data_IF_432537276401
#
_entry.id   IF_432537276401
#
_cell.length_a   1.000
_cell.length_b   1.000
_cell.length_c   1.000
_cell.angle_alpha   90.00
_cell.angle_beta   90.00
_cell.angle_gamma   90.00
#
_symmetry.space_group_name_H-M   'P 1'
#
loop_
_entity.id
_entity.type
_entity.pdbx_description
1 polymer ?
#
# COMPACT_ATOMS: atom_id res chain seq x y z
N UNK A 1 7.60 0.67 -5.18
CA UNK A 1 8.66 -0.04 -4.45
C UNK A 1 8.21 0.04 -3.06
N UNK A 2 8.32 -0.85 -2.30
CA UNK A 2 8.22 -0.64 -0.38
C UNK A 2 9.91 -0.78 -0.04
N UNK A 3 10.22 -0.22 1.06
CA UNK A 3 11.94 -0.57 1.16
C UNK A 3 11.42 -0.40 2.68
N UNK A 4 12.67 -1.00 3.45
CA UNK A 4 12.80 -1.23 5.45
C UNK A 4 11.42 -1.93 5.78
N UNK A 5 10.86 -3.23 4.96
CA UNK A 5 10.49 -4.59 5.59
C UNK A 5 11.64 -5.39 6.13
N UNK A 6 11.10 -6.33 6.75
CA UNK A 6 11.84 -7.70 7.37
C UNK A 6 12.17 -8.54 6.03
N UNK A 7 13.30 -9.07 5.64
CA UNK A 7 13.50 -10.30 5.04
C UNK A 7 12.24 -11.00 5.14
N UNK A 8 11.61 -11.16 4.07
CA UNK A 8 10.49 -12.63 4.46
C UNK A 8 9.30 -11.69 4.85
N UNK A 9 9.06 -10.69 4.68
CA UNK A 9 8.00 -10.27 5.39
C UNK A 9 6.94 -9.86 4.58
N UNK A 10 6.02 -10.61 4.31
CA UNK A 10 4.57 -10.36 3.50
C UNK A 10 4.19 -8.87 3.21
N UNK A 11 4.78 -7.88 2.56
CA UNK A 11 4.37 -6.72 2.11
C UNK A 11 3.19 -6.74 1.06
N UNK A 12 1.82 -6.04 1.80
CA UNK A 12 0.55 -5.99 1.19
C UNK A 12 0.49 -4.72 0.66
N UNK A 13 0.32 -4.60 -0.71
CA UNK A 13 0.43 -3.27 -1.86
C UNK A 13 -1.17 -2.84 -1.79
N UNK A 14 -1.57 -1.76 -1.51
CA UNK A 14 -2.68 -1.12 -1.52
C UNK A 14 -3.09 -0.18 -2.43
N UNK A 15 -4.15 0.26 -3.14
CA UNK A 15 -4.61 1.54 -3.95
C UNK A 15 -5.50 1.99 -3.40
N UNK A 16 -5.93 3.08 -3.88
CA UNK A 16 -7.41 4.00 -4.19
C UNK A 16 -7.39 4.68 -5.07
N UNK A 17 -8.57 4.94 -5.62
CA UNK A 17 -9.05 6.34 -6.76
C UNK A 17 -9.30 7.67 -5.72
N UNK A 18 -8.26 8.49 -6.54
CA UNK A 18 -8.34 9.61 -5.68
C UNK A 18 -7.37 10.59 -4.62
N UNK A 19 -7.36 11.16 -4.07
CA UNK A 19 -6.22 12.03 -3.16
C UNK A 19 -5.72 10.87 -2.40
N UNK A 20 -4.55 11.40 -1.50
CA UNK A 20 -4.34 11.18 -0.62
C UNK A 20 -4.95 11.43 1.24
N UNK A 21 -6.01 10.84 1.73
CA UNK A 21 -6.90 11.37 2.37
C UNK A 21 -6.70 10.21 3.93
N UNK A 22 -7.08 10.36 4.69
CA UNK A 22 -7.20 9.48 6.41
C UNK A 22 -8.05 8.25 6.07
N UNK A 23 -7.97 6.99 5.89
CA UNK A 23 -8.24 5.94 5.31
C UNK A 23 -9.04 5.26 6.73
N UNK A 24 -9.40 3.69 6.48
CA UNK A 24 -10.01 2.77 8.07
C UNK A 24 -8.72 2.91 8.63
N UNK A 25 -8.78 2.19 10.14
CA UNK A 25 -7.96 1.65 10.42
C UNK A 25 -8.35 0.17 11.07
N UNK A 26 -8.34 -0.90 10.22
CA UNK A 26 -8.47 -2.19 10.57
C UNK A 26 -7.48 -2.62 11.94
N UNK A 27 -8.62 -3.45 12.10
CA UNK A 27 -8.29 -3.90 13.42
C UNK A 27 -7.05 -5.16 12.93
N UNK A 28 -6.82 -5.79 11.71
CA UNK A 28 -5.55 -6.71 11.13
C UNK A 28 -4.15 -5.76 11.20
N UNK A 29 -4.69 -4.61 11.20
CA UNK A 29 -3.55 -3.97 11.77
C UNK A 29 -3.17 -3.21 12.50
N UNK A 30 -3.53 -3.99 13.75
CA UNK A 30 -3.47 -3.54 15.11
C UNK A 30 -3.74 -1.48 15.75
N UNK A 31 -4.54 -1.82 14.55
CA UNK A 31 -5.13 -0.30 14.62
C UNK A 31 -4.38 1.17 14.29
N UNK A 32 -3.49 0.44 13.28
CA UNK A 32 -2.70 1.53 12.39
C UNK A 32 -3.62 1.69 10.82
N UNK A 33 -3.92 3.14 11.14
CA UNK A 33 -4.67 3.76 10.23
C UNK A 33 -4.01 4.01 8.73
N UNK A 34 -4.57 3.93 7.57
CA UNK A 34 -4.15 3.89 6.34
C UNK A 34 -4.67 5.13 6.12
N UNK A 35 -3.68 5.55 5.19
CA UNK A 35 -3.97 7.03 4.34
C UNK A 35 -4.06 6.94 2.31
N UNK A 36 -5.46 5.73 2.67
CA UNK A 36 -6.42 5.72 1.78
C UNK A 36 -8.00 5.74 1.79
N UNK A 37 -8.68 6.48 1.42
CA UNK A 37 -9.84 6.40 1.57
C UNK A 37 -10.71 5.45 0.96
N UNK A 38 -10.96 4.28 1.16
CA UNK A 38 -11.44 2.67 0.47
C UNK A 38 -10.37 2.04 0.21
N UNK A 39 -9.16 1.91 1.08
CA UNK A 39 -8.30 1.00 -0.09
C UNK A 39 -9.00 -0.29 -0.43
N UNK A 40 -7.86 -0.82 -1.22
CA UNK A 40 -8.02 -2.15 -1.87
C UNK A 40 -6.62 -2.94 -2.24
N UNK A 41 -7.11 -4.20 -1.90
CA UNK A 41 -5.41 -4.89 -2.31
C UNK A 41 -5.36 -5.10 -3.29
N UNK A 42 -3.90 -4.77 -4.11
CA UNK A 42 -2.87 -5.08 -5.30
C UNK A 42 -2.43 -6.07 -5.50
N UNK A 43 -1.81 -6.20 -4.88
CA UNK A 43 -0.92 -7.44 -4.55
C UNK A 43 -0.07 -7.62 -2.95
N UNK A 44 0.33 -9.00 -3.00
CA UNK A 44 1.29 -8.78 -2.34
C UNK A 44 2.38 -9.65 -2.21
N UNK A 45 3.53 -9.34 -1.97
CA UNK A 45 4.84 -9.73 -2.05
C UNK A 45 5.72 -9.90 -0.95
N UNK A 46 6.70 -11.02 -0.79
CA UNK A 46 7.50 -11.48 0.00
C UNK A 46 8.64 -10.64 0.01
N UNK A 47 8.98 -9.95 0.79
CA UNK A 47 10.44 -8.88 0.80
C UNK A 47 11.48 -9.71 0.62
N UNK A 48 12.57 -9.21 -0.06
CA UNK A 48 13.90 -9.76 -0.50
C UNK A 48 14.55 -9.85 0.82
N UNK A 49 15.83 -10.44 0.64
CA UNK A 49 17.16 -10.52 1.70
C UNK A 49 17.42 -9.02 2.13
N UNK A 50 17.15 -7.68 1.19
CA UNK A 50 17.48 -6.51 1.65
C UNK A 50 16.38 -5.40 2.06
N UNK A 51 15.08 -6.46 2.41
CA UNK A 51 13.63 -5.93 2.63
C UNK A 51 13.28 -5.23 1.73
N UNK A 52 13.46 -5.12 0.92
CA UNK A 52 12.89 -4.62 -0.43
C UNK A 52 11.32 -5.56 -1.21
N UNK A 53 10.39 -5.08 -1.30
CA UNK A 53 9.32 -5.61 -1.99
C UNK A 53 9.01 -4.55 -3.37
N UNK A 54 8.74 -5.26 -4.62
CA UNK A 54 8.52 -4.55 -5.70
C UNK A 54 7.20 -5.13 -6.18
N UNK A 55 5.86 -4.78 -6.52
CA UNK A 55 4.64 -4.40 -7.08
C UNK A 55 4.87 -3.91 -8.67
N UNK A 56 4.68 -4.73 -9.56
CA UNK A 56 4.02 -3.83 -10.76
C UNK A 56 3.09 -3.96 -11.15
N UNK A 57 2.35 -2.93 -11.24
CA UNK A 57 1.00 -2.89 -11.31
C UNK A 57 0.16 -2.06 -13.05
N UNK A 58 -0.52 -2.50 -13.44
CA UNK A 58 -0.93 -1.84 -14.70
C UNK A 58 -2.30 -1.38 -14.72
N UNK A 59 -1.84 -0.11 -15.22
CA UNK A 59 -3.49 0.70 -15.14
C UNK A 59 -4.27 0.32 -16.36
N UNK A 60 -5.76 -0.29 -16.24
CA UNK A 60 -6.44 0.05 -17.07
C UNK A 60 -6.22 0.93 -18.48
N UNK A 61 -6.66 1.09 -19.58
CA UNK A 61 -6.27 1.68 -20.79
C UNK A 61 -7.90 2.71 -20.54
N UNK A 62 -8.69 2.42 -19.72
CA UNK A 62 -9.76 3.39 -19.50
C UNK A 62 -9.50 4.35 -17.74
N UNK A 63 -8.49 4.26 -17.57
CA UNK A 63 -8.29 5.38 -16.88
C UNK A 63 -8.28 6.00 -17.37
N UNK A 64 -8.81 7.82 -16.34
CA UNK A 64 -9.15 8.91 -17.11
C UNK A 64 -7.81 10.15 -16.85
N UNK A 65 -7.21 10.45 -17.94
CA UNK A 65 -6.32 11.91 -17.96
C UNK A 65 -6.34 12.44 -16.48
N UNK A 66 -5.84 13.20 -16.16
CA UNK A 66 -6.09 13.89 -14.54
C UNK A 66 -6.77 12.98 -14.08
N UNK A 67 -7.10 11.52 -13.81
CA UNK A 67 -7.36 10.88 -12.42
C UNK A 67 -6.41 10.92 -11.53
N UNK A 68 -6.93 10.70 -10.63
CA UNK A 68 -5.51 10.60 -9.09
C UNK A 68 -6.20 8.63 -8.88
N UNK A 69 -4.46 8.39 -8.65
CA UNK A 69 -4.40 6.84 -7.80
C UNK A 69 -3.45 7.57 -6.52
N UNK A 70 -3.86 6.73 -5.65
CA UNK A 70 -3.03 6.52 -4.65
C UNK A 70 -2.70 5.73 -3.87
N UNK A 71 -1.52 5.17 -3.33
CA UNK A 71 -0.92 3.37 -3.21
C UNK A 71 0.09 4.14 -1.97
N UNK A 72 -0.61 2.55 -1.10
CA UNK A 72 0.42 2.53 0.40
C UNK A 72 0.84 1.04 0.57
N UNK A 73 1.90 1.25 0.89
CA UNK A 73 2.20 -0.19 1.38
C UNK A 73 2.43 -0.59 2.91
N UNK A 74 1.92 -1.76 3.73
CA UNK A 74 1.66 -2.42 4.62
C UNK A 74 2.20 -3.45 4.62
N UNK A 75 2.91 -3.64 6.49
CA UNK A 75 3.53 -4.85 6.78
C UNK A 75 2.49 -5.20 8.23
N UNK A 76 1.96 -6.30 8.23
CA UNK A 76 1.36 -6.50 9.73
C UNK A 76 2.27 -7.35 10.56
N UNK A 77 2.72 -7.42 11.70
CA UNK A 77 3.82 -7.80 12.38
C UNK A 77 3.36 -8.27 13.85
N UNK A 78 3.41 -8.91 14.76
CA UNK A 78 3.14 -8.91 16.24
C UNK A 78 2.05 -9.81 16.30
N UNK A 79 1.23 -9.75 17.35
CA UNK A 79 -0.03 -10.75 17.85
C UNK A 79 -1.02 -9.46 17.38
N UNK A 80 -2.25 -9.51 16.95
CA UNK A 80 -3.01 -8.80 16.36
C UNK A 80 -2.61 -7.55 15.77
N UNK A 81 -1.56 -7.48 15.03
CA UNK A 81 -0.77 -6.41 14.00
C UNK A 81 -0.16 -5.64 15.15
N UNK A 82 0.28 -5.62 16.16
CA UNK A 82 0.95 -4.96 17.15
C UNK A 82 2.04 -3.71 16.65
N UNK A 83 2.56 -4.91 15.49
CA UNK A 83 3.78 -4.14 15.28
C UNK A 83 3.99 -4.19 13.80
N UNK A 84 2.79 -3.63 13.32
CA UNK A 84 2.76 -2.92 11.53
C UNK A 84 3.44 -1.71 11.77
N UNK A 85 3.80 -2.11 10.08
CA UNK A 85 4.37 -0.62 9.69
C UNK A 85 4.00 -0.79 8.18
N UNK A 86 3.99 0.54 7.89
CA UNK A 86 3.08 1.01 6.98
C UNK A 86 4.22 2.46 6.01
N UNK A 87 4.44 2.46 4.74
CA UNK A 87 4.94 3.74 3.87
C UNK A 87 4.30 4.60 4.18
N UNK A 88 4.87 5.87 3.73
CA UNK A 88 4.02 7.09 3.63
C UNK A 88 3.07 6.72 2.27
N UNK A 89 1.82 7.53 1.89
CA UNK A 89 1.30 7.15 0.47
C UNK A 89 1.50 7.57 -0.68
N UNK A 90 1.91 6.99 -1.40
CA UNK A 90 2.41 7.95 -2.69
C UNK A 90 1.26 8.28 -3.68
N UNK A 91 1.22 8.87 -4.56
CA UNK A 91 -0.04 9.93 -5.14
C UNK A 91 0.69 9.75 -6.79
N UNK A 92 -0.12 9.54 -7.54
CA UNK A 92 0.35 9.72 -9.30
C UNK A 92 -1.30 10.47 -9.81
N UNK A 93 -0.99 11.39 -10.68
CA UNK A 93 -1.97 11.76 -11.05
C UNK A 93 -1.82 11.24 -12.68
N UNK A 94 -2.80 10.83 -13.14
CA UNK A 94 -2.25 10.07 -15.01
C UNK A 94 -2.20 11.03 -16.01
N UNK A 95 -1.29 10.91 -16.96
CA UNK A 95 -0.83 12.23 -18.03
C UNK A 95 -0.75 11.25 -18.76
N UNK A 96 -1.23 11.51 -20.06
CA UNK A 96 -1.16 10.79 -21.47
C UNK A 96 -0.69 11.89 -22.56
#
# INVERSE_FOLDING_TARGET
>A
IATHAEPGDKVIFLMSAGEVTPGPCPDALGGTCLDLERPYVIGRVVADEKGAAVLEAVLPPQTETGSSISFEAVVSRGEDGAETEKSNPVQVVITR
#
